data_IF_769991105444
#
_entry.id   IF_769991105444
#
_cell.length_a   1.000
_cell.length_b   1.000
_cell.length_c   1.000
_cell.angle_alpha   90.00
_cell.angle_beta   90.00
_cell.angle_gamma   90.00
#
_symmetry.space_group_name_H-M   'P 1'
#
loop_
_entity.id
_entity.type
_entity.pdbx_description
1 polymer ?
#
# COMPACT_ATOMS: atom_id res chain seq x y z
N UNK A 1 -15.69 7.97 3.58
CA UNK A 1 -14.64 8.31 3.74
C UNK A 1 -14.23 7.25 5.29
N UNK A 2 -13.26 6.78 4.70
CA UNK A 2 -12.72 5.45 6.38
C UNK A 2 -11.95 6.46 7.08
N UNK A 3 -11.52 5.96 8.18
CA UNK A 3 -10.30 6.15 9.19
C UNK A 3 -9.34 6.56 8.71
N UNK A 4 -8.77 5.15 7.79
CA UNK A 4 -7.71 5.10 7.06
C UNK A 4 -7.43 6.20 5.87
N UNK A 5 -8.41 6.21 5.21
CA UNK A 5 -8.57 7.48 4.58
C UNK A 5 -8.13 8.68 4.74
N UNK A 6 -8.65 8.98 5.93
CA UNK A 6 -8.95 10.00 6.88
C UNK A 6 -6.92 10.18 6.83
N UNK A 7 -6.37 9.20 7.63
CA UNK A 7 -4.78 9.31 8.08
C UNK A 7 -3.80 9.37 6.74
N UNK A 8 -4.52 8.79 5.51
CA UNK A 8 -3.53 8.91 4.50
C UNK A 8 -3.65 10.00 4.01
N UNK A 9 -4.47 11.36 4.12
CA UNK A 9 -4.72 12.57 3.64
C UNK A 9 -4.23 13.28 4.19
N UNK A 10 -2.98 13.02 5.06
CA UNK A 10 -1.96 14.04 5.96
C UNK A 10 -0.81 13.32 5.82
N UNK A 11 -0.25 12.25 5.02
CA UNK A 11 0.88 11.50 3.75
C UNK A 11 1.78 13.17 3.48
N UNK A 12 3.06 12.90 3.41
CA UNK A 12 4.14 13.35 2.88
C UNK A 12 5.30 12.85 2.40
N UNK A 13 5.65 13.47 1.27
CA UNK A 13 6.56 12.93 0.20
C UNK A 13 8.08 13.49 1.19
N UNK A 14 8.58 11.90 1.51
CA UNK A 14 10.07 12.42 2.19
C UNK A 14 10.08 11.70 3.18
N UNK A 15 8.90 10.86 3.69
CA UNK A 15 8.35 9.92 5.04
C UNK A 15 8.74 8.94 4.64
N UNK A 16 9.52 8.30 5.80
CA UNK A 16 9.88 7.18 5.75
C UNK A 16 8.64 5.89 6.19
N UNK A 17 9.26 4.66 5.54
CA UNK A 17 8.41 3.35 6.09
C UNK A 17 7.65 3.46 7.38
N UNK A 18 8.66 3.76 8.26
CA UNK A 18 8.53 3.55 10.01
C UNK A 18 7.12 4.45 10.29
N UNK A 19 7.27 5.73 9.63
CA UNK A 19 6.63 7.16 9.94
C UNK A 19 5.39 7.08 9.31
N UNK A 20 4.90 5.86 7.45
CA UNK A 20 3.46 5.68 7.23
C UNK A 20 3.26 5.01 8.52
N UNK A 21 3.99 3.96 8.66
CA UNK A 21 3.28 2.45 9.63
C UNK A 21 2.70 3.00 10.45
N UNK A 22 3.31 3.78 11.48
CA UNK A 22 3.34 4.34 12.60
C UNK A 22 1.73 5.16 12.44
N UNK A 23 1.67 5.98 11.97
CA UNK A 23 0.32 6.42 10.93
C UNK A 23 -0.85 5.83 10.80
N UNK A 24 -0.23 4.63 9.91
CA UNK A 24 -1.39 3.93 9.25
C UNK A 24 -1.98 2.89 9.91
N UNK A 25 -0.77 2.14 11.12
CA UNK A 25 -1.07 1.05 10.88
C UNK A 25 -0.43 -0.11 10.19
N UNK A 26 -0.08 -1.64 10.55
CA UNK A 26 0.55 -2.34 9.83
C UNK A 26 -0.18 -2.53 8.20
N UNK A 27 0.77 -2.63 7.35
CA UNK A 27 -0.03 -2.69 5.24
C UNK A 27 -0.25 -4.20 5.47
N UNK A 28 -1.55 -4.34 4.68
CA UNK A 28 -1.69 -5.78 4.77
C UNK A 28 -1.12 -6.36 3.50
N UNK A 29 -0.64 -5.61 2.67
CA UNK A 29 0.49 -6.55 1.18
C UNK A 29 1.23 -5.14 1.06
N UNK A 30 2.12 -6.03 0.48
CA UNK A 30 3.57 -5.54 -0.10
C UNK A 30 3.63 -5.78 -2.00
N UNK A 31 3.72 -4.92 -2.87
CA UNK A 31 4.22 -5.38 -3.52
C UNK A 31 5.84 -5.02 -3.86
N UNK A 32 6.51 -6.02 -4.35
CA UNK A 32 8.35 -5.87 -4.98
C UNK A 32 8.62 -5.59 -6.17
N UNK A 33 9.88 -5.08 -6.06
CA UNK A 33 10.27 -5.26 -7.88
C UNK A 33 10.40 -6.36 -8.44
N UNK A 34 10.63 -7.19 -7.73
CA UNK A 34 10.61 -8.81 -8.45
C UNK A 34 9.34 -9.22 -9.08
N UNK A 35 7.96 -8.42 -8.70
CA UNK A 35 7.00 -9.57 -8.81
C UNK A 35 6.36 -8.81 -10.13
N UNK A 36 5.48 -9.79 -11.25
CA UNK A 36 5.35 -10.07 -12.41
C UNK A 36 3.59 -9.95 -12.45
N UNK A 37 3.23 -9.45 -13.62
CA UNK A 37 1.83 -9.70 -14.13
C UNK A 37 1.21 -8.50 -13.78
N UNK A 38 0.12 -8.41 -13.49
CA UNK A 38 -1.36 -7.05 -13.42
C UNK A 38 -0.80 -6.50 -12.53
N UNK A 39 0.04 -7.27 -10.87
CA UNK A 39 0.45 -6.54 -9.98
C UNK A 39 1.68 -5.98 -9.96
N UNK A 40 2.48 -6.16 -10.65
CA UNK A 40 3.79 -5.35 -10.81
C UNK A 40 4.01 -4.03 -10.56
N UNK A 41 4.92 -3.36 -10.13
CA UNK A 41 5.10 -1.83 -9.95
C UNK A 41 5.62 -1.30 -11.54
N UNK A 42 4.94 -0.44 -11.86
CA UNK A 42 5.14 -0.16 -13.63
C UNK A 42 6.38 0.90 -13.39
N UNK A 43 6.54 1.67 -12.87
CA UNK A 43 7.49 2.45 -12.49
C UNK A 43 8.96 2.39 -11.88
N UNK A 44 9.85 2.47 -12.51
CA UNK A 44 11.33 2.33 -12.14
C UNK A 44 11.88 2.40 -10.65
N UNK A 45 11.26 3.86 -11.09
CA UNK A 45 11.47 4.76 -9.38
C UNK A 45 10.85 4.37 -7.73
N UNK A 46 10.04 3.13 -8.13
CA UNK A 46 8.86 2.84 -6.52
C UNK A 46 10.10 1.58 -6.65
N UNK A 47 10.75 1.36 -5.22
CA UNK A 47 11.12 0.22 -5.06
C UNK A 47 10.41 -0.35 -4.02
N UNK A 48 9.12 0.27 -3.92
CA UNK A 48 8.66 -0.98 -2.93
C UNK A 48 7.33 -0.27 -2.72
N UNK A 49 6.04 -0.64 -3.10
CA UNK A 49 4.66 -0.30 -2.58
C UNK A 49 3.69 -1.01 -1.85
N UNK A 50 3.06 -0.27 -0.75
CA UNK A 50 2.69 -0.90 0.95
C UNK A 50 1.19 -0.53 0.32
N UNK A 51 0.42 -1.86 0.56
CA UNK A 51 -1.15 -1.37 0.69
C UNK A 51 -1.92 -1.98 1.55
N UNK A 52 -3.01 -1.30 2.48
CA UNK A 52 -3.74 -1.45 3.49
C UNK A 52 -5.32 -1.60 2.87
N UNK A 53 -5.69 -2.62 3.50
CA UNK A 53 -6.90 -3.07 2.94
C UNK A 53 -8.11 -1.76 3.84
N UNK A 54 -8.82 -1.22 2.91
CA UNK A 54 -9.28 -0.13 3.62
C UNK A 54 -11.29 -0.31 3.18
N UNK A 55 -11.67 -1.21 3.83
CA UNK A 55 -12.40 -1.77 3.62
C UNK A 55 -13.59 -0.62 4.13
N UNK A 56 -15.49 -0.09 3.56
CA UNK A 56 -15.53 -0.82 1.93
C UNK A 56 -14.73 0.46 0.95
N UNK A 57 -13.95 1.06 1.20
CA UNK A 57 -13.26 1.88 0.12
C UNK A 57 -11.80 0.83 -0.43
N UNK A 58 -11.43 1.46 -1.51
CA UNK A 58 -10.57 0.62 -2.16
C UNK A 58 -8.89 1.19 -1.19
N UNK A 59 -8.33 0.10 -1.47
CA UNK A 59 -6.75 0.13 -0.49
C UNK A 59 -6.53 1.46 -0.75
N UNK A 60 -5.83 1.79 0.67
CA UNK A 60 -4.49 2.77 0.44
C UNK A 60 -3.40 2.42 -0.05
N UNK A 61 -2.83 3.18 -0.92
CA UNK A 61 -0.97 2.63 -1.39
C UNK A 61 -0.07 3.75 -0.91
N UNK A 62 0.73 3.08 -0.99
CA UNK A 62 1.49 4.33 -0.67
C UNK A 62 3.28 3.44 -1.42
N UNK A 63 3.35 4.90 -2.45
CA UNK A 63 4.84 4.42 -3.04
C UNK A 63 6.37 4.81 -2.53
N UNK A 64 7.15 3.82 -2.46
CA UNK A 64 8.46 4.53 -1.72
C UNK A 64 9.84 4.28 -2.43
N UNK A 65 11.14 5.18 -2.82
CA UNK A 65 12.01 5.16 -3.69
C UNK A 65 13.05 4.09 -2.93
N UNK A 66 13.72 4.00 -4.02
CA UNK A 66 15.01 3.31 -3.34
C UNK A 66 16.17 4.02 -2.42
N UNK A 67 15.83 5.05 -1.86
CA UNK A 67 16.17 5.23 -0.15
C UNK A 67 15.14 4.81 0.52
N UNK A 68 14.03 4.57 0.52
CA UNK A 68 13.36 4.00 1.42
C UNK A 68 12.29 5.71 2.06
N UNK A 69 11.99 6.29 1.28
CA UNK A 69 10.75 7.26 1.13
C UNK A 69 9.94 7.73 0.43
N UNK A 70 8.71 7.98 1.09
CA UNK A 70 7.14 8.15 0.10
C UNK A 70 7.83 9.11 -1.20
N UNK A 71 7.24 8.93 -2.00
CA UNK A 71 7.03 9.24 -3.35
C UNK A 71 5.52 9.59 -3.78
N UNK A 72 4.89 8.37 -3.35
CA UNK A 72 3.43 8.91 -4.12
C UNK A 72 2.29 8.31 -3.08
N UNK A 73 1.43 8.37 -3.23
CA UNK A 73 0.18 7.35 -2.43
C UNK A 73 -1.05 7.83 -3.03
N UNK A 74 -1.66 6.96 -2.89
CA UNK A 74 -3.81 6.69 -3.27
C UNK A 74 -4.41 6.70 -1.73
N UNK A 75 -5.07 7.60 -1.20
CA UNK A 75 -6.09 8.26 -0.35
C UNK A 75 -7.01 6.91 -0.17
N UNK A 76 -7.38 6.20 -1.32
CA UNK A 76 -8.22 4.88 -1.17
C UNK A 76 -9.88 5.26 -1.50
N UNK A 77 -10.02 6.90 -1.31
CA UNK A 77 -11.32 7.91 -1.19
C UNK A 77 -12.07 7.56 -2.99
N UNK A 78 -11.42 7.52 -3.51
CA UNK A 78 -12.13 7.62 -4.62
C UNK A 78 -13.22 6.39 -5.15
N UNK A 79 -13.01 5.05 -5.08
CA UNK A 79 -13.79 4.02 -4.97
C UNK A 79 -14.52 3.35 -3.78
N UNK A 80 -15.87 3.50 -3.52
CA UNK A 80 -16.53 2.58 -2.35
C UNK A 80 -17.33 1.90 -2.57
N UNK A 81 -17.63 0.84 -1.40
CA UNK A 81 -19.21 0.61 -1.55
C UNK A 81 -19.08 -0.92 -2.46
N UNK A 82 -19.81 -1.20 -3.09
CA UNK A 82 -20.10 -2.13 -4.21
C UNK A 82 -18.80 -2.37 -5.25
N UNK A 83 -18.54 -0.99 -6.00
CA UNK A 83 -17.48 -0.90 -6.73
C UNK A 83 -16.21 -1.22 -6.59
N UNK A 84 -15.75 -1.43 -5.23
CA UNK A 84 -14.35 -1.99 -5.14
C UNK A 84 -14.39 -3.62 -5.20
N UNK A 85 -15.23 -4.23 -5.32
CA UNK A 85 -15.54 -5.82 -4.92
C UNK A 85 -15.25 -5.89 -6.95
N UNK A 86 -16.39 -5.13 -7.42
CA UNK A 86 -16.38 -5.51 -8.85
C UNK A 86 -15.28 -4.83 -9.88
N UNK A 87 -14.71 -3.75 -9.10
CA UNK A 87 -13.23 -3.64 -10.10
C UNK A 87 -11.96 -4.18 -9.22
N UNK A 88 -12.42 -5.34 -8.34
CA UNK A 88 -11.52 -6.34 -7.89
C UNK A 88 -9.96 -5.77 -7.46
N UNK A 89 -9.82 -4.46 -6.20
CA UNK A 89 -8.65 -3.52 -6.35
C UNK A 89 -7.90 -4.23 -5.35
N UNK A 90 -8.55 -5.22 -4.74
CA UNK A 90 -8.38 -6.43 -3.53
C UNK A 90 -6.69 -6.75 -4.12
N UNK A 91 -5.59 -6.73 -3.79
CA UNK A 91 -4.26 -7.60 -3.87
C UNK A 91 -5.00 -9.05 -3.43
N UNK A 92 -3.79 -10.18 -4.48
CA UNK A 92 -4.11 -11.11 -4.12
C UNK A 92 -2.95 -11.70 -2.77
N UNK A 93 -3.64 -12.87 -2.00
CA UNK A 93 -3.02 -13.12 -1.49
C UNK A 93 -1.54 -13.70 -1.32
N UNK A 94 -0.98 -13.91 -2.36
CA UNK A 94 0.65 -13.80 -2.60
C UNK A 94 1.32 -12.47 -2.45
N UNK A 95 0.54 -11.49 -2.09
CA UNK A 95 1.22 -10.01 -1.69
C UNK A 95 0.88 -9.51 -0.37
N UNK A 96 0.25 -10.22 0.20
CA UNK A 96 0.25 -10.13 2.24
C UNK A 96 1.01 -10.41 2.65
N UNK A 97 1.10 -9.30 3.34
CA UNK A 97 2.23 -8.81 4.60
C UNK A 97 2.42 -10.47 5.55
N UNK A 98 1.25 -11.20 5.55
CA UNK A 98 1.41 -12.78 6.37
C UNK A 98 2.55 -13.55 5.26
N UNK A 99 2.95 -13.69 4.10
CA UNK A 99 3.79 -14.37 3.19
C UNK A 99 5.05 -13.81 3.82
N UNK A 100 5.86 -14.71 3.72
CA UNK A 100 7.40 -14.85 4.70
C UNK A 100 8.20 -13.55 4.26
N UNK A 101 7.83 -13.73 2.51
CA UNK A 101 8.99 -12.87 2.08
C UNK A 101 8.53 -11.66 1.70
N UNK A 102 7.14 -11.44 2.34
CA UNK A 102 6.60 -10.00 1.96
C UNK A 102 6.60 -9.46 3.61
N UNK A 103 6.60 -10.08 4.91
CA UNK A 103 6.28 -9.40 5.93
C UNK A 103 7.63 -8.48 6.58
N UNK A 104 8.78 -8.63 5.34
CA UNK A 104 10.11 -8.10 6.06
C UNK A 104 9.98 -6.53 5.12
N UNK A 105 9.27 -6.42 4.53
CA UNK A 105 8.92 -5.47 3.33
C UNK A 105 7.99 -4.54 4.36
N UNK A 106 6.97 -4.98 5.07
CA UNK A 106 5.59 -4.63 5.87
C UNK A 106 6.42 -4.16 7.37
N UNK A 107 7.35 -4.21 7.07
CA UNK A 107 8.31 -3.83 8.58
C UNK A 107 7.72 -4.76 10.04
N UNK A 108 7.21 -6.18 9.71
CA UNK A 108 7.27 -7.15 10.67
C UNK A 108 8.25 -7.91 10.79
N UNK A 109 9.08 -7.21 12.02
CA UNK A 109 10.44 -8.34 12.39
C UNK A 109 10.21 -8.28 13.62
#
# INVERSE_FOLDING_TARGET
MTALSAKAGGLETGMTRNQVIARLGPPTWAVLPSDTGDFKIPDSSISLMLAWKNAPCAPVVVDFDHSGKVIGWDEGRAVCGKDVELLRLELPGSRSCSQADRSRACGNQ
#
